data_IF_493364815059
#
_entry.id   IF_493364815059
#
_cell.length_a   1.000
_cell.length_b   1.000
_cell.length_c   1.000
_cell.angle_alpha   90.00
_cell.angle_beta   90.00
_cell.angle_gamma   90.00
#
_symmetry.space_group_name_H-M   'P 1'
#
loop_
_entity.id
_entity.type
_entity.pdbx_description
1 polymer ?
#
# COMPACT_ATOMS: atom_id res chain seq x y z
N UNK A 1 -49.75 -21.14 -21.42
CA UNK A 1 -48.57 -19.86 -22.11
C UNK A 1 -47.42 -19.53 -20.57
N UNK A 2 -46.23 -21.01 -20.63
CA UNK A 2 -45.56 -20.18 -19.70
C UNK A 2 -44.56 -19.03 -20.13
N UNK A 3 -44.44 -18.20 -19.42
CA UNK A 3 -44.15 -16.76 -19.28
C UNK A 3 -43.00 -16.97 -18.33
N UNK A 4 -42.02 -17.31 -18.77
CA UNK A 4 -40.13 -17.27 -18.08
C UNK A 4 -39.78 -15.87 -17.74
N UNK A 5 -39.59 -16.07 -16.77
CA UNK A 5 -38.83 -14.58 -16.08
C UNK A 5 -37.46 -14.67 -15.98
N UNK A 6 -36.72 -14.23 -16.96
CA UNK A 6 -34.87 -14.15 -16.67
C UNK A 6 -34.41 -13.02 -16.05
N UNK A 7 -34.59 -13.43 -14.42
CA UNK A 7 -33.48 -11.99 -13.75
C UNK A 7 -32.52 -12.55 -14.32
N UNK A 8 -32.15 -11.07 -14.81
CA UNK A 8 -30.48 -11.55 -15.46
C UNK A 8 -29.68 -10.11 -14.11
N UNK A 9 -29.22 -11.04 -13.11
CA UNK A 9 -28.38 -10.30 -12.12
C UNK A 9 -27.16 -9.60 -12.66
N UNK A 10 -27.18 -8.39 -13.72
CA UNK A 10 -25.53 -7.91 -14.01
C UNK A 10 -25.33 -7.47 -12.99
N UNK A 11 -24.41 -8.20 -12.05
CA UNK A 11 -23.19 -7.60 -10.99
C UNK A 11 -22.09 -6.81 -11.77
N UNK A 12 -22.63 -5.80 -11.66
CA UNK A 12 -21.39 -4.52 -11.86
C UNK A 12 -20.68 -4.69 -10.71
N UNK A 13 -19.34 -5.59 -10.81
CA UNK A 13 -18.66 -5.48 -9.87
C UNK A 13 -17.57 -3.86 -10.53
N UNK A 14 -17.62 -2.71 -9.80
CA UNK A 14 -17.57 -1.43 -10.15
C UNK A 14 -15.64 -1.67 -10.07
N UNK A 15 -14.86 -1.98 -11.26
CA UNK A 15 -13.49 -1.90 -11.15
C UNK A 15 -13.10 -0.34 -10.27
N UNK A 16 -12.36 -0.59 -9.25
CA UNK A 16 -11.97 1.01 -8.31
C UNK A 16 -10.38 0.20 -8.86
N UNK A 17 -10.01 1.55 -9.35
CA UNK A 17 -8.63 1.73 -9.57
C UNK A 17 -8.01 1.94 -8.28
N UNK A 18 -7.27 1.08 -8.15
CA UNK A 18 -5.97 1.00 -7.23
C UNK A 18 -5.33 2.00 -7.35
N UNK A 19 -5.14 2.83 -5.83
CA UNK A 19 -3.87 4.01 -6.23
C UNK A 19 -3.04 3.27 -5.76
N UNK A 20 -1.70 3.75 -6.43
CA UNK A 20 -0.31 3.28 -6.41
C UNK A 20 0.70 4.82 -6.03
N UNK A 21 1.26 4.12 -5.39
CA UNK A 21 2.34 4.75 -4.41
C UNK A 21 3.40 4.83 -4.68
N UNK A 22 4.60 5.57 -4.63
CA UNK A 22 6.21 5.47 -4.69
C UNK A 22 6.99 5.79 -4.03
N UNK A 23 7.91 4.86 -3.17
CA UNK A 23 8.62 5.12 -2.08
C UNK A 23 10.07 4.29 -2.70
N UNK A 24 11.12 4.99 -1.77
CA UNK A 24 12.27 4.19 -2.02
C UNK A 24 12.92 3.67 -0.87
N UNK A 25 13.92 2.87 -0.37
CA UNK A 25 14.48 2.15 0.52
C UNK A 25 15.91 1.63 0.59
N UNK A 26 16.33 1.59 1.20
CA UNK A 26 18.23 1.15 0.88
C UNK A 26 18.15 0.13 2.19
N UNK A 27 19.42 -1.44 1.16
CA UNK A 27 18.94 -2.31 1.76
C UNK A 27 19.99 -2.33 2.84
N UNK A 28 19.77 -3.23 3.82
CA UNK A 28 20.37 -2.69 5.08
C UNK A 28 20.51 -1.89 6.06
N UNK A 29 19.18 -0.70 5.70
CA UNK A 29 19.06 0.28 6.50
C UNK A 29 17.63 0.23 7.03
N UNK A 30 17.47 1.12 8.06
CA UNK A 30 15.81 1.01 8.28
C UNK A 30 14.83 1.95 7.87
N UNK A 31 14.13 1.09 7.08
CA UNK A 31 12.62 1.75 6.49
C UNK A 31 11.76 1.95 6.92
N UNK A 32 11.03 3.08 7.15
CA UNK A 32 9.40 3.30 7.64
C UNK A 32 8.93 4.05 6.62
N UNK A 33 7.31 3.65 6.60
CA UNK A 33 6.62 4.18 5.90
C UNK A 33 4.87 4.46 6.37
N UNK A 34 4.62 5.75 6.31
CA UNK A 34 3.32 5.55 7.51
C UNK A 34 2.25 5.67 6.57
N UNK A 35 1.48 4.92 6.54
CA UNK A 35 -0.08 4.71 6.27
C UNK A 35 -0.88 5.77 6.83
N UNK A 36 -1.96 6.23 6.01
CA UNK A 36 -2.71 6.93 6.70
C UNK A 36 -4.16 7.17 6.21
N UNK A 37 -5.15 7.13 7.57
CA UNK A 37 -6.31 6.67 6.35
C UNK A 37 -6.64 7.54 5.31
N UNK A 38 -6.76 9.53 5.38
CA UNK A 38 -6.81 10.37 4.35
C UNK A 38 -6.38 9.89 3.20
N UNK A 39 -5.21 9.07 2.68
CA UNK A 39 -4.84 8.87 1.30
C UNK A 39 -5.99 7.81 0.98
N UNK A 40 -6.84 7.03 1.65
CA UNK A 40 -7.85 6.56 0.66
C UNK A 40 -9.30 6.82 0.89
N UNK A 41 -9.36 7.54 1.98
CA UNK A 41 -10.76 8.26 2.48
C UNK A 41 -10.58 9.71 2.63
N UNK A 42 -11.83 10.44 1.85
CA UNK A 42 -11.75 11.59 2.08
C UNK A 42 -12.01 12.36 3.69
N UNK A 43 -11.89 11.85 4.68
CA UNK A 43 -11.80 12.45 5.61
C UNK A 43 -10.72 11.55 6.37
N UNK A 44 -10.47 11.81 7.89
CA UNK A 44 -9.62 11.14 8.97
C UNK A 44 -10.67 9.69 9.28
N UNK A 45 -10.60 8.77 8.94
CA UNK A 45 -11.12 7.78 9.75
C UNK A 45 -10.23 6.68 10.27
N UNK A 46 -11.06 5.81 11.59
CA UNK A 46 -10.70 4.33 11.85
C UNK A 46 -10.93 3.86 10.98
N UNK A 47 -8.98 3.00 10.85
CA UNK A 47 -9.17 1.73 10.42
C UNK A 47 -8.46 0.16 10.42
N UNK A 48 -9.42 -0.83 10.13
CA UNK A 48 -8.15 -1.84 10.19
C UNK A 48 -7.16 -1.91 9.26
N UNK A 49 -5.84 -1.75 9.88
CA UNK A 49 -4.95 -1.97 8.69
C UNK A 49 -4.97 -3.62 8.34
N UNK A 50 -4.52 -3.98 7.18
CA UNK A 50 -3.43 -4.96 6.70
C UNK A 50 -2.82 -5.05 5.52
N UNK A 51 -1.84 -5.73 5.07
CA UNK A 51 -0.76 -5.70 4.09
C UNK A 51 -0.59 -6.79 4.01
N UNK A 52 -0.15 -6.87 2.63
CA UNK A 52 0.17 -8.62 2.04
C UNK A 52 1.14 -7.63 0.76
N UNK A 53 2.18 -9.55 0.39
CA UNK A 53 2.66 -8.88 -0.96
C UNK A 53 2.01 -9.20 -2.47
N UNK A 54 1.68 -7.83 -3.44
CA UNK A 54 0.71 -8.35 -4.56
C UNK A 54 1.25 -9.85 -4.81
N UNK A 55 0.20 -10.33 -4.63
CA UNK A 55 0.09 -12.01 -5.17
C UNK A 55 0.63 -13.08 -4.15
N UNK A 56 0.96 -12.88 -3.34
CA UNK A 56 1.42 -13.82 -1.91
C UNK A 56 0.74 -13.17 -0.60
N UNK A 57 -0.09 -14.05 0.13
CA UNK A 57 -0.73 -13.40 1.57
C UNK A 57 0.35 -12.99 2.41
N UNK A 58 1.68 -13.22 2.85
CA UNK A 58 2.61 -12.77 3.33
C UNK A 58 3.14 -11.58 2.89
N UNK A 59 3.58 -10.53 3.89
CA UNK A 59 4.63 -9.75 3.92
C UNK A 59 6.25 -10.44 3.43
N UNK A 60 7.04 -9.57 3.20
CA UNK A 60 8.35 -10.34 3.03
C UNK A 60 9.04 -10.63 4.54
N UNK A 61 9.93 -10.97 5.45
CA UNK A 61 10.50 -11.27 6.78
C UNK A 61 10.99 -10.07 7.07
N UNK A 62 11.31 -9.03 6.45
CA UNK A 62 11.73 -8.29 7.22
C UNK A 62 10.75 -6.70 7.46
N UNK A 63 9.93 -7.21 7.06
CA UNK A 63 8.59 -6.25 6.75
C UNK A 63 7.42 -6.56 7.13
N UNK A 64 6.86 -5.48 7.82
CA UNK A 64 5.98 -5.85 9.25
C UNK A 64 5.10 -4.65 9.09
N UNK A 65 3.95 -4.98 9.46
CA UNK A 65 2.63 -3.73 9.23
C UNK A 65 2.87 -3.65 10.85
N UNK A 66 3.05 -2.33 11.49
CA UNK A 66 2.56 -2.55 12.87
C UNK A 66 1.56 -1.00 13.14
N UNK A 67 0.50 -1.36 13.51
CA UNK A 67 -0.52 -0.70 13.92
C UNK A 67 -0.25 0.67 15.08
N UNK A 68 -0.41 1.50 14.41
CA UNK A 68 -0.19 2.75 15.60
C UNK A 68 -1.25 3.18 17.00
N UNK A 69 -1.56 3.57 18.34
CA UNK A 69 -2.64 3.98 18.67
C UNK A 69 -3.54 4.68 18.18
N UNK A 70 -2.83 5.61 17.42
CA UNK A 70 -4.29 6.34 16.72
C UNK A 70 -4.79 5.44 15.13
N UNK A 71 -6.44 4.74 15.33
CA UNK A 71 -6.60 3.52 14.23
C UNK A 71 -6.09 4.15 12.93
N UNK A 72 -6.24 5.32 12.55
CA UNK A 72 -6.40 6.40 11.32
C UNK A 72 -4.88 6.18 10.94
N UNK A 73 -3.93 5.30 11.55
CA UNK A 73 -2.62 5.84 11.33
C UNK A 73 -1.92 4.03 11.44
N UNK A 74 -0.69 3.54 10.38
CA UNK A 74 -0.40 2.51 10.34
C UNK A 74 0.98 2.68 9.80
N UNK A 75 2.31 1.74 10.56
CA UNK A 75 3.53 1.81 9.46
C UNK A 75 3.90 0.50 9.04
N UNK A 76 4.54 0.81 7.67
CA UNK A 76 5.48 -0.82 7.32
C UNK A 76 7.10 0.16 7.41
N UNK A 77 6.92 -1.16 8.49
CA UNK A 77 8.51 -0.97 8.84
C UNK A 77 9.36 -2.08 8.86
N UNK A 78 10.64 -2.32 8.79
CA UNK A 78 11.39 -3.26 8.11
C UNK A 78 12.72 -2.73 8.05
N UNK A 79 13.87 -3.66 7.79
CA UNK A 79 15.20 -3.32 7.04
C UNK A 79 15.42 -4.03 5.53
N UNK A 80 15.35 -3.68 4.70
CA UNK A 80 15.49 -4.69 3.70
C UNK A 80 16.52 -5.56 3.66
N UNK A 81 16.44 -6.70 3.72
CA UNK A 81 17.51 -7.86 3.46
C UNK A 81 17.24 -8.83 2.66
N UNK A 82 17.21 -8.20 1.43
CA UNK A 82 17.06 -9.03 0.05
C UNK A 82 17.53 -8.79 -1.59
N UNK A 83 17.63 -9.94 -2.09
CA UNK A 83 18.21 -9.53 -3.41
C UNK A 83 17.24 -8.83 -4.20
N UNK A 84 15.89 -8.36 -4.17
CA UNK A 84 14.88 -7.65 -4.73
C UNK A 84 15.30 -6.22 -5.02
N UNK A 85 14.85 -5.75 -6.09
CA UNK A 85 15.21 -4.19 -6.72
C UNK A 85 14.15 -3.51 -6.37
N UNK A 86 12.82 -4.38 -6.11
CA UNK A 86 11.45 -3.83 -6.06
C UNK A 86 10.66 -4.31 -5.62
N UNK A 87 9.81 -4.24 -3.54
CA UNK A 87 8.91 -5.04 -3.28
C UNK A 87 7.77 -4.12 -3.59
N UNK A 88 6.77 -4.72 -4.11
CA UNK A 88 4.78 -4.32 -3.91
C UNK A 88 3.79 -4.73 -3.32
N UNK A 89 3.74 -3.93 -1.90
CA UNK A 89 3.01 -4.20 -1.12
C UNK A 89 1.26 -3.70 -1.51
N UNK A 90 0.65 -4.71 -1.12
CA UNK A 90 -0.87 -4.21 -1.16
C UNK A 90 -1.63 -4.12 0.42
N UNK A 91 -1.52 -3.18 0.27
CA UNK A 91 -2.39 -2.23 1.86
C UNK A 91 -3.64 -2.41 1.37
N UNK A 92 -4.28 -2.84 2.69
CA UNK A 92 -6.23 -2.73 2.75
C UNK A 92 -6.50 -1.87 4.30
N UNK A 93 -7.00 -1.26 3.71
CA UNK A 93 -7.87 -0.27 4.90
C UNK A 93 -9.35 -0.40 4.90
N UNK A 94 -9.72 -1.35 6.16
CA UNK A 94 -11.29 -1.40 6.37
C UNK A 94 -11.61 -0.59 7.14
N UNK A 95 -12.38 0.46 6.97
CA UNK A 95 -13.63 0.88 7.96
C UNK A 95 -13.45 0.69 9.27
N UNK A 96 -13.52 1.07 10.44
CA UNK A 96 -14.16 0.39 11.70
C UNK A 96 -15.67 0.75 11.83
N UNK A 97 -16.47 1.83 11.24
CA UNK A 97 -17.71 1.98 10.87
C UNK A 97 -18.59 1.49 10.12
N UNK A 98 -18.61 1.41 8.58
CA UNK A 98 -19.01 1.17 7.41
C UNK A 98 -18.90 0.26 7.13
N UNK A 99 -17.31 -0.54 7.84
CA UNK A 99 -17.05 -1.85 7.19
C UNK A 99 -16.67 -1.51 5.44
N UNK A 100 -16.54 -0.03 5.02
CA UNK A 100 -16.07 -0.14 3.56
C UNK A 100 -14.47 -0.28 3.66
N UNK A 101 -14.17 -1.11 2.62
CA UNK A 101 -12.88 -1.52 2.10
C UNK A 101 -11.93 -0.85 1.26
N UNK A 102 -10.75 -0.11 1.45
CA UNK A 102 -10.18 0.69 0.59
C UNK A 102 -8.90 0.08 0.44
N UNK A 103 -7.89 -0.22 -0.71
CA UNK A 103 -6.75 -0.43 -1.01
C UNK A 103 -5.74 0.26 -1.70
N UNK A 104 -4.51 0.00 -1.65
CA UNK A 104 -3.83 0.98 -2.28
C UNK A 104 -2.28 -0.06 -2.56
N UNK A 105 -1.61 0.19 -3.67
CA UNK A 105 -0.10 -0.49 -3.88
C UNK A 105 1.04 0.70 -3.34
N UNK A 106 2.03 -0.31 -2.20
CA UNK A 106 3.23 0.53 -1.91
C UNK A 106 4.38 0.03 -2.60
N UNK A 107 4.59 0.77 -3.52
CA UNK A 107 5.93 0.09 -4.61
C UNK A 107 7.12 0.92 -3.83
N UNK A 108 8.03 -0.37 -3.27
CA UNK A 108 9.58 0.21 -2.54
C UNK A 108 10.09 -0.30 -3.60
N UNK A 109 10.90 0.74 -3.59
CA UNK A 109 12.62 0.94 -4.78
C UNK A 109 13.10 0.45 -3.76
N UNK A 110 14.51 -0.57 -3.74
CA UNK A 110 15.70 -0.94 -3.27
C UNK A 110 16.88 -0.66 -3.79
N UNK A 111 17.44 0.40 -3.26
CA UNK A 111 18.68 0.76 -3.42
C UNK A 111 19.38 -0.03 -2.82
N UNK A 112 20.75 -0.31 -3.30
CA UNK A 112 21.80 -1.11 -3.05
C UNK A 112 22.93 0.01 -2.10
N UNK A 113 23.57 -0.28 -1.05
CA UNK A 113 24.19 0.38 -0.24
C UNK A 113 25.20 0.93 -0.66
N UNK A 114 25.18 1.78 -1.73
CA UNK A 114 26.70 2.10 -2.73
C UNK A 114 26.39 2.71 -3.88
N UNK A 115 25.18 3.16 -4.24
CA UNK A 115 24.89 4.17 -5.46
C UNK A 115 23.92 5.70 -4.41
N UNK A 116 25.66 5.91 -4.22
CA UNK A 116 25.26 7.70 -4.19
C UNK A 116 24.75 8.64 -5.36
N UNK A 117 23.45 8.43 -5.64
CA UNK A 117 23.05 8.91 -6.56
C UNK A 117 22.19 9.83 -5.77
N UNK A 118 22.95 10.85 -5.66
CA UNK A 118 23.33 12.18 -5.31
C UNK A 118 23.93 12.99 -6.24
N UNK A 119 23.30 12.87 -7.94
CA UNK A 119 23.96 14.18 -8.37
C UNK A 119 22.83 14.56 -9.06
N UNK A 120 22.66 15.70 -9.19
CA UNK A 120 21.67 17.14 -9.77
C UNK A 120 20.53 17.02 -10.03
N UNK A 121 19.83 17.85 -8.93
CA UNK A 121 18.78 18.61 -9.00
C UNK A 121 19.11 20.11 -8.46
N UNK A 122 20.65 20.46 -7.92
CA UNK A 122 20.48 22.10 -7.75
C UNK A 122 21.61 21.79 -8.95
N UNK A 123 21.00 22.99 -9.48
CA UNK A 123 21.84 23.80 -10.81
C UNK A 123 20.81 23.71 -11.96
N UNK A 124 19.79 24.30 -12.09
CA UNK A 124 18.69 24.52 -13.05
C UNK A 124 18.22 25.89 -12.14
N UNK A 125 18.67 27.19 -11.66
CA UNK A 125 18.11 28.47 -11.52
C UNK A 125 20.02 29.01 -11.51
N UNK A 126 20.03 29.77 -12.58
CA UNK A 126 21.33 30.79 -12.28
C UNK A 126 20.14 31.37 -13.70
#
# INVERSE_FOLDING_TARGET
MQNTLLLLCAVVAGVSTIDTRQTDARKGQFFVYTLHSAALFPNTVDVAWSATLKNRPALPSWLHLVPSRHKALAYLVGTPVTGARQVTVHVFAKRLDTYETKQQYIVISLAEDGTLSSIRTVFMAG
#
